data_IF_559947916640
#
_entry.id   IF_559947916640
#
_cell.length_a   1.000
_cell.length_b   1.000
_cell.length_c   1.000
_cell.angle_alpha   90.00
_cell.angle_beta   90.00
_cell.angle_gamma   90.00
#
_symmetry.space_group_name_H-M   'P 1'
#
loop_
_entity.id
_entity.type
_entity.pdbx_description
1 polymer ?
#
# COMPACT_ATOMS: atom_id res chain seq x y z
N UNK A 1 1.14 15.49 4.50
CA UNK A 1 0.08 16.53 4.37
C UNK A 1 -0.83 15.67 5.32
N UNK A 2 -0.94 14.23 4.97
CA UNK A 2 -2.24 13.60 5.55
C UNK A 2 -2.57 13.76 7.08
N UNK A 3 -1.83 14.05 8.20
CA UNK A 3 -2.45 13.99 9.16
C UNK A 3 -3.08 15.36 9.37
N UNK A 4 -2.68 16.93 8.47
CA UNK A 4 -3.02 17.89 8.93
C UNK A 4 -5.10 17.89 8.31
N UNK A 5 -5.33 17.05 6.98
CA UNK A 5 -6.33 16.97 6.12
C UNK A 5 -7.27 16.13 7.37
N UNK A 6 -6.20 14.86 7.77
CA UNK A 6 -7.23 14.37 8.97
C UNK A 6 -7.82 14.98 9.91
N UNK A 7 -7.30 16.28 10.69
CA UNK A 7 -7.31 17.10 11.41
C UNK A 7 -8.38 17.64 10.93
N UNK A 8 -9.00 17.78 9.64
CA UNK A 8 -10.22 18.43 9.31
C UNK A 8 -11.30 17.68 9.34
N UNK A 9 -11.39 16.25 9.42
CA UNK A 9 -12.35 15.24 9.47
C UNK A 9 -12.28 14.55 8.21
N UNK A 10 -11.15 14.90 7.12
CA UNK A 10 -11.19 14.32 5.89
C UNK A 10 -10.54 12.85 5.93
N UNK A 11 -11.02 11.75 5.35
CA UNK A 11 -10.13 10.24 5.19
C UNK A 11 -9.21 10.68 3.94
N UNK A 12 -8.00 10.34 4.41
CA UNK A 12 -7.12 10.00 3.24
C UNK A 12 -6.56 8.78 2.58
N UNK A 13 -6.54 8.70 1.26
CA UNK A 13 -6.12 7.28 0.89
C UNK A 13 -4.58 7.69 0.53
N UNK A 14 -3.84 6.78 0.63
CA UNK A 14 -2.40 7.16 0.32
C UNK A 14 -1.87 6.18 -0.29
N UNK A 15 -1.86 6.26 -1.39
CA UNK A 15 -1.49 4.71 -2.45
C UNK A 15 -0.02 5.10 -3.10
N UNK A 16 1.09 4.83 -1.95
CA UNK A 16 2.53 4.82 -2.55
C UNK A 16 3.49 3.62 -2.23
N UNK A 17 4.28 3.16 -3.13
CA UNK A 17 5.18 2.21 -2.94
C UNK A 17 6.28 2.55 -1.77
N UNK A 18 5.74 1.80 -0.48
CA UNK A 18 6.45 1.93 0.85
C UNK A 18 7.42 0.96 1.05
N UNK A 19 8.69 0.72 0.10
CA UNK A 19 9.12 -0.64 0.36
C UNK A 19 9.84 -1.25 1.64
N UNK A 20 10.55 -0.14 2.69
CA UNK A 20 11.10 -0.75 3.66
C UNK A 20 9.77 -0.48 4.88
N UNK A 21 10.05 -1.50 6.26
CA UNK A 21 9.27 -1.32 7.30
C UNK A 21 9.41 -0.09 7.92
N UNK A 22 10.84 0.98 7.92
CA UNK A 22 11.58 2.26 9.07
C UNK A 22 10.49 3.31 7.99
N UNK A 23 10.19 3.20 7.22
CA UNK A 23 9.35 4.05 6.32
C UNK A 23 8.00 4.50 6.27
N UNK A 24 7.44 3.06 6.70
CA UNK A 24 5.78 3.03 6.95
C UNK A 24 5.82 2.96 8.65
N UNK A 25 6.75 2.63 9.33
CA UNK A 25 6.58 3.17 10.70
C UNK A 25 6.58 4.55 11.30
N UNK A 26 7.95 5.31 10.18
CA UNK A 26 7.72 6.73 10.18
C UNK A 26 6.42 7.05 9.77
N UNK A 27 5.63 6.97 9.01
CA UNK A 27 4.55 7.69 8.29
C UNK A 27 3.43 7.17 9.71
N UNK A 28 3.65 5.80 10.13
CA UNK A 28 2.62 5.43 11.33
C UNK A 28 2.84 6.80 12.25
N UNK A 29 4.09 6.80 12.45
CA UNK A 29 4.71 7.94 13.98
C UNK A 29 4.01 9.42 13.51
N UNK A 30 4.06 9.68 12.08
CA UNK A 30 3.59 11.08 12.25
C UNK A 30 1.78 11.33 11.85
N UNK A 31 1.08 10.28 11.43
CA UNK A 31 0.24 10.29 11.75
C UNK A 31 -0.58 9.72 12.74
N UNK A 32 0.14 8.89 13.77
CA UNK A 32 -0.54 8.40 14.97
C UNK A 32 -0.90 7.32 14.75
N UNK A 33 -0.98 6.39 15.59
CA UNK A 33 -0.94 4.83 15.50
C UNK A 33 -2.77 4.51 15.19
N UNK A 34 -3.10 5.28 15.86
CA UNK A 34 -5.18 4.87 16.07
C UNK A 34 -5.78 5.52 15.20
N UNK A 35 -4.95 6.89 14.35
CA UNK A 35 -5.74 7.12 12.66
C UNK A 35 -4.96 6.70 11.53
N UNK A 36 -3.78 5.56 11.29
CA UNK A 36 -3.12 5.28 10.83
C UNK A 36 -3.95 3.72 10.20
N UNK A 37 -4.15 3.21 8.88
CA UNK A 37 -4.70 1.59 8.60
C UNK A 37 -3.55 1.69 7.37
N UNK A 38 -2.80 0.46 7.76
CA UNK A 38 -1.58 0.02 7.30
C UNK A 38 -2.37 -1.01 5.71
N UNK A 39 -2.52 -0.86 4.87
CA UNK A 39 -3.45 -1.48 3.74
C UNK A 39 -2.10 -2.28 2.89
N UNK A 40 -1.80 -3.44 2.86
CA UNK A 40 -0.84 -4.35 1.95
C UNK A 40 -1.55 -5.28 0.93
N UNK A 41 -1.01 -4.57 -0.40
CA UNK A 41 -1.25 -4.84 -1.24
C UNK A 41 -0.41 -6.03 -1.95
N UNK A 42 -1.06 -6.98 -1.50
CA UNK A 42 -0.22 -8.35 -1.65
C UNK A 42 -0.18 -9.05 -3.16
N UNK A 43 0.99 -8.76 -3.77
CA UNK A 43 1.08 -9.51 -5.32
C UNK A 43 2.23 -10.14 -5.51
N UNK A 44 2.49 -11.60 -5.72
CA UNK A 44 3.93 -12.09 -5.85
C UNK A 44 4.46 -10.93 -7.28
N UNK A 45 5.92 -11.16 -7.61
CA UNK A 45 6.68 -10.44 -8.15
C UNK A 45 6.10 -10.25 -9.55
N UNK A 46 6.10 -11.97 -10.11
CA UNK A 46 5.90 -12.21 -11.29
C UNK A 46 4.52 -11.86 -11.81
N UNK A 47 3.48 -11.67 -10.88
CA UNK A 47 2.10 -11.49 -11.62
C UNK A 47 2.18 -9.10 -11.58
N UNK A 48 3.37 -8.56 -11.04
CA UNK A 48 3.24 -7.37 -11.08
C UNK A 48 3.86 -7.49 -12.16
N UNK A 49 4.85 -8.02 -12.78
CA UNK A 49 5.84 -7.94 -13.81
C UNK A 49 4.87 -8.38 -15.14
N UNK A 50 3.97 -9.36 -14.95
CA UNK A 50 3.10 -10.08 -15.87
C UNK A 50 2.47 -8.89 -16.35
N UNK A 51 1.92 -8.04 -15.18
CA UNK A 51 0.59 -6.97 -15.45
C UNK A 51 1.46 -5.39 -16.05
N UNK A 52 2.53 -5.64 -15.98
CA UNK A 52 3.88 -4.33 -15.81
C UNK A 52 2.61 -2.99 -16.68
N UNK A 53 1.83 -2.38 -16.13
CA UNK A 53 0.42 -1.64 -16.71
C UNK A 53 1.56 -0.02 -17.58
N UNK A 54 3.30 -0.22 -16.88
CA UNK A 54 3.43 1.03 -17.19
C UNK A 54 4.71 0.96 -17.89
N UNK A 55 5.09 -0.24 -18.59
CA UNK A 55 6.24 -0.69 -18.95
C UNK A 55 7.66 -0.37 -18.01
N UNK A 56 7.30 -0.57 -16.88
CA UNK A 56 8.43 0.05 -15.78
C UNK A 56 9.65 -1.26 -15.65
N UNK A 57 8.58 -2.76 -15.42
CA UNK A 57 9.34 -3.86 -14.95
C UNK A 57 10.32 -4.45 -16.38
N UNK A 58 9.68 -4.36 -17.26
CA UNK A 58 10.74 -4.12 -18.70
C UNK A 58 12.31 -3.44 -18.81
N UNK A 59 11.57 -1.95 -18.79
CA UNK A 59 12.53 -0.87 -18.31
C UNK A 59 13.67 -1.33 -17.27
N UNK A 60 13.52 -1.38 -15.93
CA UNK A 60 13.93 -1.90 -14.93
C UNK A 60 14.74 -3.62 -15.80
N UNK A 61 14.28 -4.68 -15.86
CA UNK A 61 14.96 -5.51 -16.30
C UNK A 61 15.94 -5.03 -17.60
N UNK A 62 15.74 -4.47 -18.12
CA UNK A 62 17.12 -3.65 -19.11
C UNK A 62 17.95 -2.82 -18.97
N UNK A 63 17.99 -2.48 -17.79
CA UNK A 63 19.09 -1.66 -17.21
C UNK A 63 19.01 -0.54 -17.00
N UNK A 64 17.57 0.03 -17.53
CA UNK A 64 17.21 1.35 -17.63
C UNK A 64 16.94 2.71 -16.89
N UNK A 65 16.47 1.60 -15.78
CA UNK A 65 16.05 2.23 -14.38
C UNK A 65 16.61 1.34 -13.07
N UNK A 66 17.18 2.09 -12.47
CA UNK A 66 18.13 1.51 -11.00
C UNK A 66 17.41 1.54 -10.04
N UNK A 67 17.73 0.40 -9.10
CA UNK A 67 17.15 0.64 -7.49
C UNK A 67 15.23 0.40 -7.83
N UNK A 68 14.96 -0.35 -8.83
CA UNK A 68 13.64 -0.67 -9.03
C UNK A 68 13.55 -1.88 -8.19
N UNK A 69 12.16 -1.23 -7.33
CA UNK A 69 11.72 -1.87 -5.95
C UNK A 69 11.06 -3.49 -7.13
N UNK A 70 11.63 -4.70 -5.81
CA UNK A 70 10.95 -6.03 -6.15
C UNK A 70 12.19 -6.32 -7.56
N UNK A 71 12.97 -5.65 -7.98
CA UNK A 71 14.27 -6.31 -8.41
C UNK A 71 15.54 -5.98 -8.24
N UNK A 72 15.69 -5.16 -8.18
CA UNK A 72 17.03 -4.13 -7.68
C UNK A 72 17.15 -3.47 -6.17
N UNK A 73 16.12 -3.23 -5.80
CA UNK A 73 15.74 -2.77 -4.22
C UNK A 73 14.51 -3.64 -3.39
N UNK A 74 14.66 -3.61 -2.24
CA UNK A 74 13.70 -4.74 -1.20
C UNK A 74 12.66 -4.70 -0.89
N UNK A 75 11.76 -5.02 -0.77
CA UNK A 75 10.16 -4.98 -0.38
C UNK A 75 10.20 -5.77 1.09
N UNK A 76 10.12 -5.19 1.83
CA UNK A 76 10.06 -5.92 3.18
C UNK A 76 8.32 -6.10 3.54
N UNK A 77 7.83 -7.13 3.45
CA UNK A 77 6.38 -7.50 3.85
C UNK A 77 6.45 -7.06 4.90
N UNK A 78 4.98 -6.22 4.97
CA UNK A 78 4.40 -5.92 6.70
C UNK A 78 4.14 -6.72 7.32
N UNK A 79 4.80 -7.02 8.58
CA UNK A 79 4.46 -8.28 9.54
C UNK A 79 2.70 -8.32 10.01
N UNK A 80 2.53 -7.23 10.19
CA UNK A 80 1.41 -6.77 11.10
C UNK A 80 0.42 -5.52 10.58
N UNK A 81 -0.17 -5.75 9.39
CA UNK A 81 -0.66 -5.39 8.54
C UNK A 81 -2.28 -5.71 8.64
N UNK A 82 -3.00 -4.20 8.96
CA UNK A 82 -4.34 -3.91 9.40
C UNK A 82 -5.44 -4.48 8.20
N UNK A 83 -5.19 -4.92 7.20
CA UNK A 83 -5.63 -5.42 5.84
C UNK A 83 -4.35 -5.92 4.90
N UNK A 84 -4.85 -7.04 4.65
CA UNK A 84 -4.22 -7.69 3.76
C UNK A 84 -4.83 -8.57 2.27
N UNK A 85 -4.35 -7.18 0.78
CA UNK A 85 -5.40 -7.28 -0.14
C UNK A 85 -4.76 -8.80 -1.07
N UNK A 86 -4.45 -9.74 -1.38
CA UNK A 86 -3.94 -10.73 -1.81
C UNK A 86 -4.84 -10.93 -3.83
N UNK A 87 -4.23 -9.65 -4.43
CA UNK A 87 -4.93 -9.17 -5.48
C UNK A 87 -4.22 -9.51 -6.97
N UNK A 88 -3.85 -11.32 -6.62
CA UNK A 88 -3.32 -12.26 -7.48
C UNK A 88 -4.61 -13.17 -7.41
N UNK A 89 -5.47 -13.46 -6.34
CA UNK A 89 -6.14 -14.10 -5.72
C UNK A 89 -8.35 -13.59 -6.09
N UNK A 90 -8.04 -12.35 -5.58
CA UNK A 90 -9.22 -11.31 -5.64
C UNK A 90 -9.06 -10.29 -6.50
N UNK A 91 -10.70 -10.12 -6.80
CA UNK A 91 -11.16 -9.29 -8.04
C UNK A 91 -10.84 -8.01 -6.86
N UNK A 92 -10.90 -6.47 -7.89
CA UNK A 92 -10.77 -4.85 -7.41
C UNK A 92 -11.83 -5.15 -6.27
N UNK A 93 -13.26 -5.58 -6.71
CA UNK A 93 -14.52 -5.87 -5.76
C UNK A 93 -14.38 -6.52 -4.38
N UNK A 94 -13.67 -7.27 -4.53
CA UNK A 94 -13.48 -8.05 -3.30
C UNK A 94 -12.57 -7.63 -2.29
N UNK A 95 -11.54 -6.77 -2.74
CA UNK A 95 -10.30 -5.84 -2.45
C UNK A 95 -10.97 -5.11 -1.88
N UNK A 96 -11.52 -4.03 -2.43
CA UNK A 96 -12.90 -2.97 -2.59
C UNK A 96 -13.74 -3.31 -0.67
N UNK A 97 -14.03 -4.20 -1.02
CA UNK A 97 -15.65 -4.88 -0.06
C UNK A 97 -14.61 -5.03 1.53
N UNK A 98 -13.30 -6.07 1.13
CA UNK A 98 -12.62 -6.22 1.98
C UNK A 98 -12.14 -4.91 3.15
N UNK A 99 -12.05 -4.22 2.67
CA UNK A 99 -11.24 -2.71 2.58
C UNK A 99 -12.81 -1.65 3.46
N UNK A 100 -13.78 -2.09 2.82
CA UNK A 100 -14.77 -1.39 3.26
C UNK A 100 -15.12 -1.76 4.81
N UNK A 101 -15.51 -3.24 4.69
CA UNK A 101 -15.72 -4.08 5.91
C UNK A 101 -15.32 -3.76 7.41
N UNK A 102 -13.61 -3.56 6.85
CA UNK A 102 -12.68 -2.94 8.01
C UNK A 102 -13.19 -1.45 8.53
N UNK A 103 -13.41 -0.66 7.06
CA UNK A 103 -13.34 0.84 7.69
C UNK A 103 -14.53 1.45 8.33
N UNK A 104 -15.27 1.10 7.52
CA UNK A 104 -17.13 1.38 7.88
C UNK A 104 -17.41 1.43 9.58
N UNK A 105 -17.21 0.08 10.44
CA UNK A 105 -17.33 0.60 11.48
C UNK A 105 -16.23 1.46 12.30
N UNK A 106 -15.53 1.65 11.80
CA UNK A 106 -14.47 2.69 12.25
C UNK A 106 -15.18 4.34 11.94
N UNK A 107 -15.56 4.81 11.25
CA UNK A 107 -15.71 6.03 10.82
C UNK A 107 -16.65 6.56 11.39
N UNK A 108 -17.29 7.32 12.05
CA UNK A 108 -17.99 7.96 13.12
C UNK A 108 -18.19 9.31 12.26
N UNK A 109 -19.47 9.84 12.25
CA UNK A 109 -19.59 11.18 11.84
C UNK A 109 -20.20 11.95 13.17
N UNK A 110 -19.22 12.89 13.33
CA UNK A 110 -19.32 13.42 14.58
C UNK A 110 -20.40 14.85 13.84
#
# INVERSE_FOLDING_TARGET
VSKLLMQSGIICINSFISPTTEIREMAKNIIGKNDFIEVFVDAPLEVCEQRDVKGLYEKARKGEIKNFTGIDAPFDKPYDADIILPTDKLSIQECVDLCLSYIEPIIQYK
#
